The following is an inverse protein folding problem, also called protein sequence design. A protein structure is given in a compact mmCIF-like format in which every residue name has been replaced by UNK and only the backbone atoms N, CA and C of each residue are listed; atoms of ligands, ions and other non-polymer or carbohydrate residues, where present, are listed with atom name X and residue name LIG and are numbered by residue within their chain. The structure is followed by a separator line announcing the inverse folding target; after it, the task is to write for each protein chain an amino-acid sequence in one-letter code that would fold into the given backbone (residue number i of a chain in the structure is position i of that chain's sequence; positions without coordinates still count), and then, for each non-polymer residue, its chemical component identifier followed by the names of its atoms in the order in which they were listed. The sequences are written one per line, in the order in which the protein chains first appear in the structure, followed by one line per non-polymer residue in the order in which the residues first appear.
data_IF_294539874078
#
_entry.id   IF_294539874078
#
_cell.length_a   1.000
_cell.length_b   1.000
_cell.length_c   1.000
_cell.angle_alpha   90.00
_cell.angle_beta   90.00
_cell.angle_gamma   90.00
#
_symmetry.space_group_name_H-M   'P 1'
#
loop_
_entity.id
_entity.type
_entity.pdbx_description
1 polymer ?
#
# COMPACT_ATOMS: atom_id res chain seq x y z
N UNK A 1 0.74 -8.14 3.64
CA UNK A 1 -1.09 -7.53 4.06
C UNK A 1 -1.04 -7.39 5.17
N UNK A 2 -2.65 -6.18 5.51
CA UNK A 2 -2.74 -5.68 6.29
C UNK A 2 -4.04 -5.69 7.07
N UNK A 3 -4.73 -6.65 6.24
CA UNK A 3 -6.09 -6.66 6.40
C UNK A 3 -6.36 -8.30 6.42
N UNK A 4 -6.32 -9.00 7.99
CA UNK A 4 -6.21 -10.38 7.72
C UNK A 4 -7.14 -11.59 6.91
N UNK A 5 -8.23 -10.63 6.83
CA UNK A 5 -9.41 -11.79 5.96
C UNK A 5 -8.76 -11.41 4.40
N UNK A 6 -7.70 -11.08 3.96
CA UNK A 6 -7.18 -11.26 3.06
C UNK A 6 -6.15 -12.12 3.01
N UNK A 7 -4.87 -12.35 4.29
CA UNK A 7 -4.02 -12.96 4.55
C UNK A 7 -4.34 -14.78 3.88
N UNK A 8 -3.60 -15.03 2.96
CA UNK A 8 -3.28 -16.35 2.38
C UNK A 8 -1.84 -17.12 3.02
N UNK A 9 -1.72 -18.78 3.00
CA UNK A 9 -0.93 -19.02 3.16
C UNK A 9 0.47 -18.51 2.76
N UNK A 10 1.60 -18.29 3.63
CA UNK A 10 2.55 -17.67 3.03
C UNK A 10 2.61 -16.20 2.99
N UNK A 11 1.80 -15.23 3.58
CA UNK A 11 1.71 -13.90 3.84
C UNK A 11 2.50 -13.39 4.95
N UNK A 12 3.08 -12.44 4.97
CA UNK A 12 3.51 -11.41 5.84
C UNK A 12 2.32 -10.51 6.33
N UNK A 13 1.72 -10.64 7.58
CA UNK A 13 0.96 -9.95 8.09
C UNK A 13 1.69 -9.00 9.29
N UNK A 14 0.89 -7.60 8.89
CA UNK A 14 1.30 -6.21 9.74
C UNK A 14 -0.04 -5.84 10.63
N UNK A 15 0.51 -5.92 11.62
CA UNK A 15 -0.28 -5.33 12.18
C UNK A 15 -0.09 -4.34 13.34
N UNK A 16 -0.50 -3.18 12.55
CA UNK A 16 -0.73 -2.00 12.76
C UNK A 16 -1.92 -1.14 13.84
N UNK A 17 -1.53 -0.45 14.60
CA UNK A 17 -2.87 0.34 15.12
C UNK A 17 -3.30 1.37 14.00
N UNK A 18 -4.94 0.71 13.66
CA UNK A 18 -5.31 1.47 12.95
C UNK A 18 -6.68 2.46 13.38
N UNK A 19 -7.64 2.94 13.30
CA UNK A 19 -8.22 4.27 13.67
C UNK A 19 -9.05 3.92 14.23
N UNK A 20 -9.80 2.77 14.17
CA UNK A 20 -11.14 1.99 14.08
C UNK A 20 -10.68 0.85 15.08
N UNK A 21 -9.78 -0.25 14.49
CA UNK A 21 -9.75 -1.19 15.48
C UNK A 21 -7.75 -1.00 15.49
N UNK A 22 -7.41 -2.36 16.52
CA UNK A 22 -6.15 -2.45 16.60
C UNK A 22 -5.74 -3.62 15.39
N UNK A 23 -4.68 -3.53 14.70
CA UNK A 23 -4.26 -4.88 14.03
C UNK A 23 -3.59 -6.05 14.94
N UNK A 24 -3.24 -5.92 15.89
CA UNK A 24 -2.87 -6.90 16.77
C UNK A 24 -4.40 -7.94 17.51
N UNK A 25 -5.41 -7.18 17.43
CA UNK A 25 -6.51 -8.04 18.15
C UNK A 25 -6.90 -9.02 16.42
N UNK A 26 -6.01 -8.96 15.45
CA UNK A 26 -6.40 -10.11 13.98
C UNK A 26 -5.62 -11.05 13.90
N UNK A 27 -4.37 -10.75 15.00
CA UNK A 27 -3.24 -11.73 14.53
C UNK A 27 -3.28 -12.85 14.61
N UNK A 28 -4.23 -13.66 15.77
CA UNK A 28 -5.19 -14.98 15.55
C UNK A 28 -5.70 -15.32 14.52
N UNK A 29 -6.21 -14.66 13.88
CA UNK A 29 -6.63 -14.54 12.65
C UNK A 29 -5.77 -14.97 11.19
N UNK A 30 -5.26 -13.80 11.53
CA UNK A 30 -3.85 -13.75 10.22
C UNK A 30 -3.03 -15.22 9.92
N UNK A 31 -2.66 -15.26 11.89
CA UNK A 31 -2.03 -16.62 11.70
C UNK A 31 -2.75 -18.10 11.49
N UNK A 32 -4.34 -18.39 11.54
CA UNK A 32 -5.31 -19.52 10.93
C UNK A 32 -5.30 -19.19 9.83
N UNK A 33 -5.14 -18.17 9.60
CA UNK A 33 -5.10 -18.32 7.50
C UNK A 33 -3.71 -18.63 6.96
N UNK A 34 -2.76 -18.96 7.96
CA UNK A 34 -1.72 -19.39 7.46
C UNK A 34 -0.63 -17.96 6.90
N UNK A 35 -0.43 -17.29 8.06
CA UNK A 35 0.65 -16.06 7.85
C UNK A 35 1.58 -16.41 8.38
N UNK A 36 2.87 -16.74 7.61
CA UNK A 36 4.50 -17.50 8.14
C UNK A 36 5.19 -16.23 8.93
N UNK A 37 5.07 -14.92 8.96
CA UNK A 37 5.35 -14.03 9.87
C UNK A 37 4.33 -12.62 9.84
N UNK A 38 4.70 -12.96 11.64
CA UNK A 38 3.55 -11.09 12.32
C UNK A 38 4.76 -9.99 12.30
N UNK A 39 4.30 -8.95 11.77
CA UNK A 39 5.12 -7.43 12.18
C UNK A 39 4.22 -6.71 13.46
N UNK A 40 4.94 -6.49 14.10
CA UNK A 40 3.90 -5.72 15.26
C UNK A 40 5.11 -5.05 16.30
N UNK A 41 4.49 -3.63 16.61
CA UNK A 41 4.96 -3.25 17.74
C UNK A 41 4.76 -3.63 19.64
N UNK A 42 3.92 -4.95 19.51
CA UNK A 42 4.15 -5.63 20.41
C UNK A 42 4.13 -7.02 20.40
N UNK A 43 5.65 -7.24 20.01
CA UNK A 43 6.01 -8.76 19.83
C UNK A 43 5.57 -9.94 20.92
N UNK A 44 5.76 -9.34 22.11
CA UNK A 44 5.45 -10.04 23.30
C UNK A 44 4.17 -10.72 23.89
N UNK A 45 3.59 -10.00 22.83
CA UNK A 45 1.84 -10.86 23.15
C UNK A 45 1.12 -11.30 22.01
N UNK A 46 2.34 -11.47 21.23
CA UNK A 46 2.02 -13.00 19.99
C UNK A 46 2.38 -14.69 20.79
N UNK A 47 1.42 -15.24 20.64
CA UNK A 47 1.79 -16.42 21.16
C UNK A 47 2.62 -17.13 20.41
N UNK A 48 3.54 -17.75 21.38
CA UNK A 48 4.94 -18.58 20.70
C UNK A 48 4.70 -19.96 20.23
N UNK A 49 3.21 -19.94 20.18
CA UNK A 49 2.58 -21.62 19.45
C UNK A 49 2.43 -21.95 18.50
N UNK A 50 2.90 -20.91 17.42
CA UNK A 50 2.96 -21.61 15.99
C UNK A 50 4.21 -21.33 15.44
N UNK A 51 4.55 -22.28 14.09
CA UNK A 51 5.74 -21.51 13.13
C UNK A 51 5.49 -20.56 12.56
N UNK A 52 5.01 -19.02 13.49
CA UNK A 52 4.49 -18.34 12.46
C UNK A 52 6.02 -17.02 13.23
N UNK A 53 7.06 -16.61 12.22
CA UNK A 53 8.30 -15.91 12.94
C UNK A 53 7.21 -14.22 13.07
N UNK A 54 7.92 -13.46 14.63
CA UNK A 54 7.29 -12.51 15.21
C UNK A 54 8.46 -11.55 15.20
N UNK A 55 8.32 -10.58 14.36
CA UNK A 55 9.05 -9.14 13.71
C UNK A 55 8.40 -7.98 14.80
N UNK A 56 9.64 -7.95 15.89
CA UNK A 56 8.84 -6.54 16.81
C UNK A 56 9.70 -5.65 15.69
N UNK A 57 8.77 -4.20 15.21
CA UNK A 57 8.90 -3.17 15.01
C UNK A 57 8.05 -1.95 15.56
N UNK A 58 8.77 -1.02 15.88
CA UNK A 58 8.22 -0.05 16.86
C UNK A 58 7.05 0.67 15.92
N UNK A 59 7.47 0.84 14.56
CA UNK A 59 6.06 1.35 13.46
C UNK A 59 5.82 0.56 12.86
N UNK A 60 4.63 -0.64 13.00
CA UNK A 60 4.49 -1.18 11.93
C UNK A 60 3.80 -0.74 10.78
N UNK A 61 3.52 0.53 10.63
CA UNK A 61 2.60 1.72 9.84
C UNK A 61 4.10 1.97 8.54
N UNK A 62 4.85 2.21 9.29
CA UNK A 62 6.20 2.45 8.68
C UNK A 62 6.21 1.28 7.47
N UNK A 63 6.69 0.37 8.49
CA UNK A 63 7.40 -0.95 7.90
C UNK A 63 5.70 -1.13 6.43
N UNK A 64 4.96 -1.13 7.06
CA UNK A 64 4.01 -1.70 5.83
C UNK A 64 4.40 -0.84 4.65
N UNK A 65 4.26 0.22 4.78
CA UNK A 65 5.46 1.61 3.38
C UNK A 65 6.11 0.94 3.34
N UNK A 66 7.57 0.67 3.44
CA UNK A 66 8.41 -0.07 2.93
C UNK A 66 8.66 -1.28 2.50
N UNK A 67 7.27 -2.38 3.13
CA UNK A 67 7.13 -3.83 2.91
C UNK A 67 6.31 -3.63 1.58
N UNK A 68 5.36 -3.26 1.19
CA UNK A 68 4.71 -2.77 0.18
C UNK A 68 5.57 -2.94 -1.16
N UNK A 69 6.43 -1.60 -0.82
CA UNK A 69 7.22 -1.16 -2.17
C UNK A 69 8.27 -2.50 -2.63
N UNK A 70 9.25 -2.61 -1.41
CA UNK A 70 9.80 -4.11 -1.98
C UNK A 70 9.03 -5.40 -2.40
N UNK A 71 7.62 -5.79 -2.22
CA UNK A 71 7.74 -6.63 -2.76
C UNK A 71 7.22 -6.49 -4.35
N UNK A 72 6.80 -5.32 -4.88
CA UNK A 72 7.04 -5.00 -6.28
C UNK A 72 8.34 -4.17 -6.96
N UNK A 73 9.50 -4.86 -5.95
CA UNK A 73 11.05 -4.16 -6.19
C UNK A 73 10.95 -2.80 -6.34
N UNK A 74 10.58 -1.61 -5.59
CA UNK A 74 10.21 -0.04 -5.53
C UNK A 74 10.03 0.39 -6.89
N UNK A 75 9.27 0.39 -7.21
CA UNK A 75 8.34 0.84 -8.35
C UNK A 75 8.42 2.05 -9.00
N UNK A 76 8.31 2.42 -8.08
CA UNK A 76 8.46 4.30 -7.88
C UNK A 76 10.03 4.87 -8.24
N UNK A 77 10.99 3.98 -8.45
CA UNK A 77 12.32 4.26 -9.00
C UNK A 77 12.64 4.34 -10.16
N UNK A 78 12.18 3.66 -11.20
CA UNK A 78 11.79 3.78 -12.16
C UNK A 78 10.79 4.84 -13.08
N UNK A 79 10.17 5.84 -12.20
CA UNK A 79 9.40 6.50 -12.95
C UNK A 79 9.47 7.79 -12.16
N UNK A 80 9.14 9.14 -12.48
CA UNK A 80 9.06 10.07 -12.33
C UNK A 80 8.03 10.38 -11.38
N UNK A 81 7.64 10.63 -10.24
CA UNK A 81 6.35 11.01 -9.30
C UNK A 81 6.48 12.52 -9.01
N UNK A 82 5.25 12.91 -9.17
CA UNK A 82 4.72 14.30 -9.11
C UNK A 82 3.49 14.49 -8.14
N UNK A 83 3.89 14.80 -6.86
CA UNK A 83 2.41 14.84 -5.69
C UNK A 83 2.23 16.44 -5.75
N UNK A 84 0.66 16.33 -5.73
CA UNK A 84 0.45 17.41 -5.56
C UNK A 84 -0.49 17.74 -3.97
N UNK A 85 -0.10 18.67 -3.37
CA UNK A 85 -0.53 19.00 -2.16
C UNK A 85 -1.95 19.96 -1.95
N UNK A 86 -2.62 19.97 -0.96
CA UNK A 86 -3.09 21.30 -1.05
C UNK A 86 -4.55 21.62 -0.52
N UNK A 87 -5.16 22.33 -0.13
CA UNK A 87 -6.53 22.18 0.33
C UNK A 87 -7.22 22.46 -0.94
N UNK A 88 -7.04 23.05 -2.00
CA UNK A 88 -7.53 22.97 -2.89
C UNK A 88 -7.03 22.90 -4.00
N UNK A 89 -7.77 22.76 -5.41
CA UNK A 89 -6.32 22.55 -6.83
C UNK A 89 -6.44 21.21 -7.11
N UNK A 90 -5.91 20.13 -5.89
CA UNK A 90 -5.15 19.10 -6.03
C UNK A 90 -5.76 18.22 -7.62
N UNK A 91 -6.75 18.00 -7.63
CA UNK A 91 -7.45 17.50 -8.91
C UNK A 91 -7.20 18.13 -9.93
N UNK A 92 -7.70 19.02 -9.93
CA UNK A 92 -7.15 19.94 -11.41
C UNK A 92 -5.94 20.37 -11.72
N UNK A 93 -5.11 20.68 -11.05
CA UNK A 93 -3.60 20.88 -11.39
C UNK A 93 -3.00 19.03 -11.74
N UNK A 94 -3.19 17.93 -10.93
CA UNK A 94 -3.20 16.65 -11.79
C UNK A 94 -3.68 16.34 -12.48
N UNK A 95 -4.84 16.82 -13.41
CA UNK A 95 -5.37 16.69 -14.54
C UNK A 95 -4.22 17.77 -15.52
N UNK A 96 -4.19 18.81 -15.34
CA UNK A 96 -3.86 19.58 -15.91
C UNK A 96 -2.37 18.98 -16.15
N UNK A 97 -0.97 18.67 -15.38
CA UNK A 97 0.12 18.15 -15.72
C UNK A 97 -0.38 16.55 -16.36
N UNK A 98 -1.23 15.71 -16.10
CA UNK A 98 -1.44 14.83 -17.03
C UNK A 98 -1.78 15.06 -18.61
N UNK A 99 -2.55 16.05 -19.03
CA UNK A 99 -2.86 16.22 -20.31
C UNK A 99 -1.95 16.95 -20.75
N UNK A 100 -0.73 17.61 -19.97
CA UNK A 100 0.64 18.19 -20.61
C UNK A 100 1.29 17.24 -20.93
N UNK A 101 1.90 16.57 -20.29
CA UNK A 101 2.88 14.75 -20.73
C UNK A 101 1.83 14.16 -21.60
N UNK A 102 0.68 13.99 -21.61
CA UNK A 102 0.26 12.96 -22.82
C UNK A 102 0.77 13.91 -24.23
N UNK A 103 -0.19 15.14 -24.56
CA UNK A 103 0.15 15.57 -25.86
C UNK A 103 1.74 16.34 -25.78
N UNK A 104 2.57 16.43 -24.82
CA UNK A 104 4.19 15.93 -24.84
C UNK A 104 4.87 14.58 -25.79
N UNK A 105 4.07 13.16 -25.74
CA UNK A 105 3.88 11.96 -25.69
C UNK A 105 4.52 11.47 -24.76
N UNK A 106 4.70 11.91 -23.59
CA UNK A 106 5.29 11.07 -22.52
C UNK A 106 4.17 10.61 -21.37
N UNK A 107 4.40 9.10 -21.74
CA UNK A 107 3.53 8.12 -21.09
C UNK A 107 3.05 8.69 -19.43
N UNK A 108 2.03 8.56 -19.02
CA UNK A 108 1.51 9.64 -17.42
C UNK A 108 0.47 8.75 -16.77
N UNK A 109 0.69 8.43 -15.88
CA UNK A 109 -1.12 7.50 -15.41
C UNK A 109 -0.90 8.83 -14.18
N UNK A 110 -2.27 8.94 -13.34
CA UNK A 110 -2.80 9.72 -12.61
C UNK A 110 -3.45 8.77 -11.23
N UNK A 111 -2.94 9.53 -10.26
CA UNK A 111 -3.74 8.90 -9.22
C UNK A 111 -4.25 9.72 -8.21
N UNK A 112 -6.00 9.94 -8.20
CA UNK A 112 -6.27 10.94 -7.54
C UNK A 112 -7.57 10.58 -7.13
N UNK A 113 -8.60 11.95 -6.75
CA UNK A 113 -10.07 11.75 -6.06
C UNK A 113 -10.97 11.00 -6.98
N UNK A 114 -11.00 11.21 -7.90
CA UNK A 114 -11.72 10.80 -9.03
C UNK A 114 -11.18 9.32 -9.44
N UNK A 115 -10.44 9.11 -9.99
CA UNK A 115 -9.87 8.13 -10.57
C UNK A 115 -8.31 7.75 -10.40
N UNK A 116 -8.04 6.37 -10.69
CA UNK A 116 -6.85 5.85 -10.87
C UNK A 116 -6.35 5.40 -12.09
N UNK A 117 -5.57 6.23 -13.26
CA UNK A 117 -5.10 5.84 -14.33
C UNK A 117 -3.59 5.66 -14.50
N UNK A 118 -3.89 4.33 -14.90
CA UNK A 118 -2.24 3.29 -15.00
C UNK A 118 -1.78 3.50 -16.04
N UNK A 119 -2.17 4.71 -17.25
CA UNK A 119 -1.62 5.15 -18.46
C UNK A 119 -1.81 3.60 -19.58
N UNK A 120 -2.49 2.84 -18.64
CA UNK A 120 -3.21 1.67 -19.99
C UNK A 120 -4.62 1.59 -19.31
N UNK A 121 -5.43 1.47 -18.14
CA UNK A 121 -6.42 1.39 -17.89
C UNK A 121 -6.87 2.67 -16.72
N UNK A 122 -8.30 2.83 -16.82
CA UNK A 122 -8.62 3.93 -15.76
C UNK A 122 -10.19 3.33 -14.62
N UNK A 123 -9.90 3.40 -13.69
CA UNK A 123 -10.59 2.97 -13.21
C UNK A 123 -11.33 3.35 -11.60
N UNK A 124 -12.61 3.98 -11.18
CA UNK A 124 -13.00 4.36 -10.43
C UNK A 124 -11.83 4.70 -8.85
N UNK A 125 -11.80 5.98 -8.28
CA UNK A 125 -11.18 5.76 -7.13
C UNK A 125 -11.74 5.65 -6.28
N UNK A 126 -11.50 4.40 -5.32
CA UNK A 126 -12.33 4.44 -3.71
C UNK A 126 -11.89 5.84 -2.84
N UNK A 127 -10.73 6.26 -2.46
CA UNK A 127 -10.14 7.36 -2.06
C UNK A 127 -9.37 8.16 -2.37
N UNK A 128 -8.86 9.09 -2.30
CA UNK A 128 -8.04 10.36 -2.41
C UNK A 128 -6.38 10.15 -2.72
N UNK A 129 -6.43 8.91 -1.75
CA UNK A 129 -5.04 8.29 -1.51
C UNK A 129 -5.01 6.55 -1.33
N UNK A 130 -4.83 5.78 -2.20
CA UNK A 130 -4.54 4.40 -2.11
C UNK A 130 -3.57 4.16 -0.51
N UNK A 131 -4.18 3.19 0.23
CA UNK A 131 -3.57 2.40 0.83
C UNK A 131 -1.79 2.29 1.01
N UNK A 132 -1.36 1.59 1.44
CA UNK A 132 0.67 1.85 0.87
C UNK A 132 0.64 0.54 -0.13
N UNK A 133 -0.24 -0.82 -0.18
CA UNK A 133 -0.18 -2.03 -0.34
C UNK A 133 -0.82 -1.44 -2.01
N UNK A 134 -1.70 -1.03 -1.73
CA UNK A 134 -2.48 -0.65 -3.41
C UNK A 134 -1.86 0.61 -3.72
N UNK A 135 -1.06 1.31 -2.99
CA UNK A 135 -0.13 2.38 -4.20
C UNK A 135 0.98 1.39 -4.59
N UNK A 136 1.96 1.06 -3.68
CA UNK A 136 2.59 -0.61 -4.44
C UNK A 136 2.67 -1.12 -5.59
N UNK A 137 1.17 -1.71 -5.80
CA UNK A 137 0.55 -2.62 -6.81
C UNK A 137 0.38 -1.56 -8.11
N UNK A 138 -0.37 -0.45 -7.66
CA UNK A 138 -0.94 0.75 -8.47
C UNK A 138 0.58 1.25 -9.65
N UNK A 139 1.86 1.65 -9.06
CA UNK A 139 2.98 1.99 -9.42
C UNK A 139 3.60 1.02 -10.18
N UNK A 140 3.45 -0.73 -9.96
CA UNK A 140 4.30 -1.28 -10.74
C UNK A 140 3.34 -1.85 -11.92
N UNK A 141 2.28 -1.58 -11.68
CA UNK A 141 1.24 -1.73 -13.16
C UNK A 141 1.78 -0.69 -13.89
N UNK A 142 2.19 0.84 -13.11
CA UNK A 142 2.63 2.32 -14.46
C UNK A 142 3.97 1.66 -14.68
N UNK A 143 4.86 0.81 -14.20
CA UNK A 143 6.17 0.74 -14.81
C UNK A 143 6.31 -0.40 -15.46
N UNK A 144 5.68 -1.52 -15.36
CA UNK A 144 5.30 -2.79 -16.67
C UNK A 144 3.74 -2.48 -17.52
#
# INVERSE_FOLDING_TARGET
MEDSRTVTPGDLFVAKVGSKSTGRDFIADAVNRGAVAIVTDRPQDVPAARETAVIGCDSPAIALGYLAQAIYNFPARDMKLMAVTGTNGKTTTTYLIRNVMRNAGIACGLIGTVQLDDGKCVVESPMTTPGPVEMAALLARMRD
#
